data_IF_336209153498
#
_entry.id   IF_336209153498
#
_cell.length_a   1.000
_cell.length_b   1.000
_cell.length_c   1.000
_cell.angle_alpha   90.00
_cell.angle_beta   90.00
_cell.angle_gamma   90.00
#
_symmetry.space_group_name_H-M   'P 1'
#
loop_
_entity.id
_entity.type
_entity.pdbx_description
1 polymer ?
#
# COMPACT_ATOMS: atom_id res chain seq x y z
N UNK A 1 -1.52 15.93 9.59
CA UNK A 1 -0.29 16.54 9.60
C UNK A 1 0.31 15.07 11.02
N UNK A 2 -0.03 15.37 12.48
CA UNK A 2 0.56 14.40 13.11
C UNK A 2 0.67 12.66 13.04
N UNK A 3 -0.21 12.22 12.65
CA UNK A 3 0.06 10.88 12.06
C UNK A 3 0.61 10.32 10.81
N UNK A 4 0.97 11.31 10.20
CA UNK A 4 1.76 10.92 8.92
C UNK A 4 3.43 10.86 9.37
N UNK A 5 3.67 12.11 10.59
CA UNK A 5 4.82 12.26 10.93
C UNK A 5 5.46 10.79 11.98
N UNK A 6 4.52 10.45 12.65
CA UNK A 6 4.37 9.39 13.90
C UNK A 6 4.71 7.85 12.92
N UNK A 7 3.82 7.94 11.62
CA UNK A 7 3.72 6.66 11.07
C UNK A 7 5.25 6.70 10.08
N UNK A 8 5.43 7.86 9.68
CA UNK A 8 7.22 7.98 8.89
C UNK A 8 8.17 7.40 9.64
N UNK A 9 8.32 7.56 11.23
CA UNK A 9 8.50 7.07 12.29
C UNK A 9 8.56 6.03 12.35
N UNK A 10 7.60 5.34 12.82
CA UNK A 10 7.49 3.96 12.94
C UNK A 10 8.05 3.57 11.64
N UNK A 11 7.50 3.79 10.83
CA UNK A 11 8.05 2.62 9.40
C UNK A 11 9.87 3.20 9.08
N UNK A 12 10.34 3.85 9.67
CA UNK A 12 11.52 3.94 9.35
C UNK A 12 12.31 3.11 11.00
N UNK A 13 11.76 2.91 11.48
CA UNK A 13 12.32 2.20 12.91
C UNK A 13 12.62 0.77 12.37
N UNK A 14 11.06 0.11 11.66
CA UNK A 14 11.23 -0.81 11.37
C UNK A 14 12.46 -1.37 9.90
N UNK A 15 12.31 -0.38 8.95
CA UNK A 15 13.39 -0.53 8.21
C UNK A 15 15.29 -0.54 8.66
N UNK A 16 15.23 0.50 9.65
CA UNK A 16 16.45 -0.03 10.52
C UNK A 16 16.54 -1.06 11.33
N UNK A 17 15.66 -1.28 11.82
CA UNK A 17 16.06 -2.84 13.16
C UNK A 17 16.27 -4.06 11.93
N UNK A 18 15.64 -3.74 10.78
CA UNK A 18 15.38 -4.84 9.58
C UNK A 18 14.73 -5.90 10.12
N UNK A 19 13.39 -5.12 10.92
CA UNK A 19 12.30 -6.19 11.50
C UNK A 19 11.40 -7.02 9.80
N UNK A 20 11.45 -7.60 9.75
CA UNK A 20 10.82 -8.35 8.62
C UNK A 20 9.36 -8.14 9.03
N UNK A 21 8.78 -7.03 7.68
CA UNK A 21 7.21 -6.97 7.46
C UNK A 21 7.00 -8.39 7.28
N UNK A 22 5.67 -8.42 8.17
CA UNK A 22 4.60 -9.40 7.31
C UNK A 22 3.66 -8.24 6.36
N UNK A 23 2.66 -9.53 5.70
CA UNK A 23 1.85 -8.50 5.16
C UNK A 23 0.59 -7.42 5.78
N UNK A 24 0.26 -8.00 6.89
CA UNK A 24 -0.42 -7.31 7.56
C UNK A 24 0.02 -5.56 8.22
N UNK A 25 1.65 -5.88 8.38
CA UNK A 25 2.04 -4.81 8.64
C UNK A 25 2.35 -3.67 7.61
N UNK A 26 2.17 -4.69 6.30
CA UNK A 26 2.76 -3.83 4.64
C UNK A 26 1.69 -2.85 4.42
N UNK A 27 0.41 -3.71 4.58
CA UNK A 27 -0.96 -3.72 4.30
C UNK A 27 -1.26 -2.12 5.14
N UNK A 28 -1.16 -2.36 6.59
CA UNK A 28 -1.02 -1.24 7.51
C UNK A 28 -0.44 0.24 7.13
N UNK A 29 0.67 0.31 6.62
CA UNK A 29 1.68 1.08 6.58
C UNK A 29 0.74 1.81 4.85
N UNK A 30 0.37 1.14 4.17
CA UNK A 30 0.05 1.17 2.78
C UNK A 30 -0.93 2.24 3.33
N UNK A 31 -1.83 1.68 3.93
CA UNK A 31 -3.24 1.98 4.07
C UNK A 31 -3.39 3.71 4.81
N UNK A 32 -2.35 3.88 5.76
CA UNK A 32 -1.67 4.93 6.67
C UNK A 32 -1.23 6.17 5.91
N UNK A 33 -0.30 5.74 4.79
CA UNK A 33 0.56 6.74 3.59
C UNK A 33 -0.91 7.43 2.59
N UNK A 34 -1.63 6.05 2.41
CA UNK A 34 -3.20 6.69 1.33
C UNK A 34 -3.77 7.66 1.82
N UNK A 35 -4.20 7.36 3.60
CA UNK A 35 -5.10 8.25 4.42
C UNK A 35 -4.43 9.48 4.66
N UNK A 36 -3.06 9.40 4.48
CA UNK A 36 -2.21 10.72 4.67
C UNK A 36 -1.95 11.67 3.11
N UNK A 37 -2.76 10.73 2.21
CA UNK A 37 -2.49 11.68 1.00
C UNK A 37 -0.76 11.52 0.45
N UNK A 38 -0.32 10.38 1.14
CA UNK A 38 1.02 10.42 0.55
C UNK A 38 1.41 8.93 -0.07
N UNK A 39 0.40 9.12 -1.18
CA UNK A 39 0.39 8.10 -2.56
C UNK A 39 1.74 7.38 -2.96
N UNK A 40 2.57 8.31 -2.95
CA UNK A 40 4.08 8.04 -3.50
C UNK A 40 4.88 6.44 -2.40
N UNK A 41 4.99 7.10 -1.09
CA UNK A 41 4.79 6.09 -0.03
C UNK A 41 4.26 5.05 0.57
N UNK A 42 2.84 5.02 -0.10
CA UNK A 42 2.01 4.09 -0.09
C UNK A 42 2.43 3.02 -1.09
N UNK A 43 2.78 3.45 -2.00
CA UNK A 43 3.36 2.84 -3.43
C UNK A 43 4.70 1.95 -3.22
N UNK A 44 5.44 3.10 -2.43
CA UNK A 44 6.89 2.76 -2.07
C UNK A 44 7.23 1.18 -1.43
N UNK A 45 5.83 1.31 -0.81
CA UNK A 45 5.49 -0.22 0.60
C UNK A 45 5.34 -1.31 -0.27
N UNK A 46 4.11 -1.12 -1.08
CA UNK A 46 3.49 -1.84 -2.28
C UNK A 46 4.27 -2.48 -2.69
N UNK A 47 5.13 -1.85 -3.57
CA UNK A 47 6.20 -2.15 -4.68
C UNK A 47 7.39 -3.33 -4.08
N UNK A 48 7.70 -2.77 -2.94
CA UNK A 48 7.97 -3.30 -1.89
C UNK A 48 8.14 -4.65 -1.06
N UNK A 49 6.92 -4.77 -1.51
CA UNK A 49 5.93 -6.52 -0.71
C UNK A 49 6.63 -7.31 -1.73
N UNK A 50 6.83 -8.60 -0.85
CA UNK A 50 7.58 -10.03 -1.20
C UNK A 50 6.19 -10.32 -1.52
N UNK A 51 5.39 -10.60 -0.73
CA UNK A 51 3.98 -11.56 -1.28
C UNK A 51 2.70 -10.27 -0.75
N UNK A 52 1.70 -10.32 -2.13
CA UNK A 52 0.80 -9.35 -1.91
C UNK A 52 -0.40 -10.18 -1.90
N UNK A 53 -1.35 -10.04 -0.94
CA UNK A 53 -2.72 -10.52 -1.40
C UNK A 53 -3.75 -9.55 -1.49
N UNK A 54 -5.15 -9.89 -1.84
CA UNK A 54 -6.19 -9.15 -2.12
C UNK A 54 -6.39 -8.40 -1.38
N UNK A 55 -6.00 -8.18 0.09
CA UNK A 55 -6.42 -6.53 0.76
C UNK A 55 -5.06 -5.70 -0.11
N UNK A 56 -4.11 -6.30 -0.35
CA UNK A 56 -2.49 -5.27 -0.54
C UNK A 56 -3.58 -4.29 -1.64
N UNK A 57 -3.58 -5.18 -2.60
CA UNK A 57 -4.15 -4.72 -4.39
C UNK A 57 -5.37 -3.61 -3.76
N UNK A 58 -6.43 -4.19 -3.17
CA UNK A 58 -7.45 -3.44 -2.76
C UNK A 58 -7.24 -1.91 -2.13
N UNK A 59 -6.19 -2.12 -1.33
CA UNK A 59 -5.86 -1.19 -0.21
C UNK A 59 -5.06 0.19 -1.54
N UNK A 60 -3.99 -0.73 -2.45
CA UNK A 60 -3.57 0.48 -2.76
C UNK A 60 -4.69 0.96 -4.59
N UNK A 61 -5.18 -0.02 -4.94
CA UNK A 61 -6.25 0.41 -6.11
C UNK A 61 -7.40 1.78 -5.62
N UNK A 62 -7.86 1.75 -4.11
CA UNK A 62 -8.73 2.81 -3.53
C UNK A 62 -7.74 3.70 -3.10
N UNK A 63 -6.74 3.90 -3.14
CA UNK A 63 -5.51 4.87 -2.90
C UNK A 63 -5.53 5.75 -4.07
N UNK A 64 -4.80 4.80 -5.42
CA UNK A 64 -4.95 5.50 -6.34
C UNK A 64 -6.78 6.38 -6.97
N UNK A 65 -7.67 5.69 -6.61
CA UNK A 65 -8.69 6.24 -7.12
C UNK A 65 -9.29 7.59 -6.32
N UNK A 66 -9.06 7.28 -5.11
CA UNK A 66 -9.33 8.52 -3.79
C UNK A 66 -8.04 9.66 -4.46
N UNK A 67 -7.17 9.61 -4.71
CA UNK A 67 -6.52 10.36 -5.14
C UNK A 67 -6.58 11.11 -6.80
N UNK A 68 -7.64 10.75 -7.42
CA UNK A 68 -7.74 11.35 -8.52
C UNK A 68 -7.31 10.43 -9.81
N UNK A 69 -6.40 9.24 -9.53
CA UNK A 69 -5.81 8.53 -10.28
C UNK A 69 -6.51 7.23 -10.75
N UNK A 70 -7.58 8.07 -11.29
CA UNK A 70 -8.55 6.43 -11.82
C UNK A 70 -7.66 5.77 -12.95
N UNK A 71 -7.02 5.94 -13.80
CA UNK A 71 -6.38 5.25 -14.80
C UNK A 71 -5.28 4.15 -14.31
N UNK A 72 -4.38 4.61 -13.77
CA UNK A 72 -3.39 4.25 -12.17
C UNK A 72 -4.18 2.54 -11.68
N UNK A 73 -5.56 3.62 -11.05
CA UNK A 73 -6.06 2.36 -10.35
C UNK A 73 -6.50 1.18 -11.10
N UNK A 74 -7.56 0.98 -12.44
CA UNK A 74 -7.79 0.49 -13.59
C UNK A 74 -6.37 -0.19 -13.75
N UNK A 75 -4.83 0.03 -14.27
CA UNK A 75 -4.07 -0.26 -14.24
C UNK A 75 -3.77 -1.58 -13.08
N UNK A 76 -3.48 -1.43 -12.40
CA UNK A 76 -3.41 -1.70 -11.09
C UNK A 76 -4.57 -2.60 -10.97
N UNK A 77 -5.46 -2.65 -10.87
CA UNK A 77 -6.59 -3.44 -11.03
C UNK A 77 -6.74 -5.20 -12.24
N UNK A 78 -5.99 -4.18 -12.83
CA UNK A 78 -5.81 -5.48 -14.49
C UNK A 78 -4.84 -6.33 -14.01
N UNK A 79 -3.54 -5.56 -13.47
CA UNK A 79 -2.35 -6.66 -12.92
C UNK A 79 -2.97 -7.21 -11.66
N UNK A 80 -3.97 -6.93 -10.97
CA UNK A 80 -4.01 -7.79 -9.65
C UNK A 80 -4.67 -8.98 -10.17
N UNK A 81 -5.59 -9.01 -11.57
CA UNK A 81 -6.22 -10.28 -12.23
C UNK A 81 -5.22 -11.01 -12.80
N UNK A 82 -4.18 -10.31 -13.42
CA UNK A 82 -3.30 -11.47 -14.32
C UNK A 82 -2.02 -11.61 -13.07
N UNK A 83 -1.81 -11.46 -12.05
CA UNK A 83 -1.39 -12.19 -11.14
C UNK A 83 -2.14 -13.21 -10.26
N UNK A 84 -3.47 -13.90 -11.05
CA UNK A 84 -4.35 -14.80 -10.59
C UNK A 84 -5.01 -14.70 -9.55
N UNK A 85 -4.67 -13.88 -8.54
CA UNK A 85 -6.00 -13.33 -7.49
C UNK A 85 -7.23 -12.49 -7.99
N UNK A 86 -8.25 -13.17 -7.23
CA UNK A 86 -9.54 -12.82 -7.53
C UNK A 86 -10.12 -11.61 -7.05
N UNK A 87 -10.30 -10.08 -7.41
CA UNK A 87 -11.50 -9.26 -6.48
C UNK A 87 -11.42 -9.44 -5.40
N UNK A 88 -11.82 -9.18 -4.72
CA UNK A 88 -13.07 -8.71 -3.79
C UNK A 88 -14.59 -8.59 -4.87
N UNK A 89 -15.83 -9.24 -4.41
CA UNK A 89 -17.13 -8.94 -4.87
C UNK A 89 -17.66 -7.56 -4.28
#
# INVERSE_FOLDING_TARGET
TSALSLGKRIHGYIERKKLIPNMLLENALIDMYAKCGCLDRARDVFENMKFRDVVSWTAMISAYGSSGKGRDAVALFSKMQDSGLAPDS
#
